data_IF_131112785752
#
_entry.id   IF_131112785752
#
_cell.length_a   1.000
_cell.length_b   1.000
_cell.length_c   1.000
_cell.angle_alpha   90.00
_cell.angle_beta   90.00
_cell.angle_gamma   90.00
#
_symmetry.space_group_name_H-M   'P 1'
#
loop_
_entity.id
_entity.type
_entity.pdbx_description
1 polymer ?
#
# COMPACT_ATOMS: atom_id res chain seq x y z
N UNK A 1 -29.50 24.52 -8.74
CA UNK A 1 -28.96 24.32 -7.82
C UNK A 1 -28.98 22.59 -7.83
N UNK A 2 -28.49 22.26 -9.23
CA UNK A 2 -28.25 20.72 -10.02
C UNK A 2 -27.49 20.68 -10.79
N UNK A 3 -26.30 20.62 -10.14
CA UNK A 3 -24.97 20.48 -10.73
C UNK A 3 -24.22 19.33 -9.82
N UNK A 4 -24.78 18.38 -8.96
CA UNK A 4 -24.15 17.62 -8.00
C UNK A 4 -24.24 16.31 -8.02
N UNK A 5 -25.40 15.70 -8.96
CA UNK A 5 -25.93 14.54 -9.20
C UNK A 5 -25.75 13.35 -10.44
N UNK A 6 -24.78 14.32 -11.13
CA UNK A 6 -24.95 13.64 -12.67
C UNK A 6 -23.54 13.13 -13.03
N UNK A 7 -22.95 12.75 -12.50
CA UNK A 7 -21.40 12.10 -12.72
C UNK A 7 -20.67 10.83 -11.59
N UNK A 8 -21.25 11.16 -10.75
CA UNK A 8 -21.23 10.52 -9.34
C UNK A 8 -21.13 8.41 -9.83
N UNK A 9 -21.83 8.36 -10.80
CA UNK A 9 -21.95 6.93 -11.41
C UNK A 9 -21.21 6.45 -12.56
N UNK A 10 -20.93 7.66 -13.06
CA UNK A 10 -19.80 7.65 -14.55
C UNK A 10 -17.77 7.96 -13.91
N UNK A 11 -18.11 8.69 -12.12
CA UNK A 11 -16.76 8.55 -11.84
C UNK A 11 -16.51 7.93 -11.44
N UNK A 12 -17.22 6.73 -10.48
CA UNK A 12 -17.16 5.43 -9.90
C UNK A 12 -17.02 4.34 -11.31
N UNK A 13 -17.82 4.25 -12.06
CA UNK A 13 -17.38 3.17 -13.21
C UNK A 13 -16.21 3.53 -13.59
N UNK A 14 -15.80 4.67 -13.77
CA UNK A 14 -14.24 4.60 -14.52
C UNK A 14 -12.99 4.48 -13.11
N UNK A 15 -13.41 4.93 -12.46
CA UNK A 15 -12.60 4.54 -11.02
C UNK A 15 -12.16 2.96 -10.41
N UNK A 16 -13.76 2.14 -11.24
CA UNK A 16 -13.55 1.01 -10.77
C UNK A 16 -13.18 -0.20 -12.15
N UNK A 17 -12.83 0.72 -13.04
CA UNK A 17 -12.56 -0.12 -14.38
C UNK A 17 -10.77 0.12 -14.10
N UNK A 18 -10.57 1.18 -13.66
CA UNK A 18 -8.96 1.39 -13.67
C UNK A 18 -8.38 0.75 -12.39
N UNK A 19 -8.94 -0.06 -11.24
CA UNK A 19 -9.03 -0.69 -10.38
C UNK A 19 -8.60 -1.78 -10.88
N UNK A 20 -9.72 -2.76 -11.71
CA UNK A 20 -9.55 -3.76 -12.33
C UNK A 20 -8.72 -3.75 -13.63
N UNK A 21 -8.05 -2.89 -14.47
CA UNK A 21 -7.27 -2.44 -15.14
C UNK A 21 -5.49 -2.87 -14.62
N UNK A 22 -5.63 -2.34 -13.51
CA UNK A 22 -4.02 -2.22 -12.56
C UNK A 22 -4.63 -3.86 -11.89
N UNK A 23 -5.54 -4.47 -11.86
CA UNK A 23 -5.56 -5.86 -10.58
C UNK A 23 -5.21 -6.97 -11.90
N UNK A 24 -5.41 -6.87 -12.72
CA UNK A 24 -5.78 -8.29 -14.11
C UNK A 24 -3.93 -7.87 -14.51
N UNK A 25 -3.33 -6.76 -14.57
CA UNK A 25 -2.07 -6.03 -15.26
C UNK A 25 -0.97 -5.33 -14.27
N UNK A 26 -0.65 -5.25 -13.28
CA UNK A 26 0.07 -5.18 -12.34
C UNK A 26 1.43 -5.30 -12.66
N UNK A 27 1.63 -6.41 -12.99
CA UNK A 27 2.87 -7.35 -13.45
C UNK A 27 3.30 -6.54 -14.34
N UNK A 28 2.62 -5.95 -15.64
CA UNK A 28 3.30 -5.31 -16.49
C UNK A 28 3.99 -3.34 -16.21
N UNK A 29 3.36 -2.99 -14.81
CA UNK A 29 3.40 -1.86 -14.35
C UNK A 29 2.95 -0.73 -15.14
N UNK A 30 1.57 -0.71 -15.46
CA UNK A 30 1.41 0.29 -16.30
C UNK A 30 1.42 1.42 -15.79
N UNK A 31 1.88 2.44 -16.88
CA UNK A 31 2.07 3.78 -16.61
C UNK A 31 0.31 4.54 -16.33
N UNK A 32 0.66 5.92 -15.73
CA UNK A 32 -0.71 6.43 -15.90
C UNK A 32 -1.20 6.79 -17.11
N UNK A 33 -0.43 6.84 -18.01
CA UNK A 33 -0.90 7.14 -19.78
C UNK A 33 -1.12 6.44 -20.07
N UNK A 34 -1.17 4.91 -20.34
CA UNK A 34 -1.74 3.44 -20.67
C UNK A 34 -3.28 3.87 -19.66
N UNK A 35 -3.05 3.80 -18.60
CA UNK A 35 -4.68 3.82 -17.86
C UNK A 35 -5.80 4.73 -17.97
N UNK A 36 -4.48 5.75 -18.55
CA UNK A 36 -5.52 7.18 -18.88
C UNK A 36 -6.36 7.17 -20.24
N UNK A 37 -5.32 6.72 -21.52
CA UNK A 37 -5.99 5.90 -22.29
C UNK A 37 -7.22 5.16 -22.39
N UNK A 38 -6.35 3.79 -21.67
CA UNK A 38 -7.65 3.13 -21.42
C UNK A 38 -9.22 3.19 -21.27
N UNK A 39 -9.07 4.59 -20.30
CA UNK A 39 -10.42 4.68 -20.16
C UNK A 39 -10.96 6.36 -20.56
N UNK A 40 -10.62 6.58 -21.38
CA UNK A 40 -10.63 7.78 -22.25
C UNK A 40 -10.83 9.51 -21.65
N UNK A 41 -9.42 8.92 -20.57
CA UNK A 41 -9.37 10.31 -19.84
C UNK A 41 -7.94 11.20 -20.10
N UNK A 42 -7.71 12.04 -19.83
CA UNK A 42 -6.34 12.68 -19.95
C UNK A 42 -5.64 12.27 -18.20
N UNK A 43 -4.24 12.10 -18.76
CA UNK A 43 -3.53 11.85 -16.84
C UNK A 43 -3.51 12.68 -16.12
N UNK A 44 -4.05 13.70 -16.23
CA UNK A 44 -4.07 14.57 -15.08
C UNK A 44 -5.70 14.15 -14.38
N UNK A 45 -6.91 14.13 -15.77
CA UNK A 45 -7.66 13.79 -14.93
C UNK A 45 -8.07 12.61 -13.88
N UNK A 46 -7.49 11.74 -15.00
CA UNK A 46 -7.46 10.12 -14.10
C UNK A 46 -6.95 10.36 -12.97
N UNK A 47 -5.63 10.79 -12.62
CA UNK A 47 -4.88 11.41 -11.48
C UNK A 47 -5.68 11.82 -10.25
N UNK A 48 -6.35 13.00 -10.36
CA UNK A 48 -7.26 13.45 -9.57
C UNK A 48 -8.55 13.00 -9.06
N UNK A 49 -9.12 12.22 -10.45
CA UNK A 49 -10.43 11.35 -10.36
C UNK A 49 -10.23 9.99 -9.20
N UNK A 50 -9.17 9.34 -9.63
CA UNK A 50 -8.85 8.02 -8.78
C UNK A 50 -8.44 8.57 -7.34
N UNK A 51 -7.47 9.37 -7.38
CA UNK A 51 -6.97 9.39 -6.07
C UNK A 51 -8.23 10.34 -4.55
N UNK A 52 -9.30 10.92 -5.88
CA UNK A 52 -10.14 11.69 -5.05
C UNK A 52 -11.10 10.40 -4.58
N UNK A 53 -11.35 9.36 -5.18
CA UNK A 53 -12.25 8.30 -4.55
C UNK A 53 -11.05 7.22 -4.12
N UNK A 54 -10.22 7.10 -4.46
CA UNK A 54 -9.70 6.07 -3.64
C UNK A 54 -8.67 5.83 -2.73
N UNK A 55 -8.66 7.23 -2.25
CA UNK A 55 -7.72 7.83 -1.26
C UNK A 55 -5.98 8.12 -1.73
N UNK A 56 -5.47 7.54 -2.81
CA UNK A 56 -4.16 7.19 -3.70
C UNK A 56 -4.18 7.43 -5.10
N UNK A 57 -2.94 7.76 -5.19
CA UNK A 57 -2.77 7.61 -6.93
C UNK A 57 -2.52 6.38 -7.66
N UNK A 58 -3.06 6.10 -8.64
CA UNK A 58 -3.06 5.25 -9.45
C UNK A 58 -1.35 4.54 -9.34
N UNK A 59 -0.43 5.31 -9.56
CA UNK A 59 0.48 4.57 -9.24
C UNK A 59 0.89 4.04 -7.61
N UNK A 60 0.56 4.74 -6.51
CA UNK A 60 0.93 4.31 -5.61
C UNK A 60 -0.12 2.89 -5.36
N UNK A 61 -1.05 2.74 -6.03
CA UNK A 61 -1.91 1.59 -6.48
C UNK A 61 -0.99 0.13 -6.77
N UNK A 62 -0.64 0.58 -7.96
CA UNK A 62 0.39 -0.50 -8.64
C UNK A 62 1.16 -0.83 -7.44
N UNK A 63 2.31 0.08 -7.07
CA UNK A 63 3.21 -0.50 -6.06
C UNK A 63 2.40 -1.18 -4.85
N UNK A 64 1.56 -0.67 -4.09
CA UNK A 64 0.72 -1.64 -3.40
C UNK A 64 0.46 -2.68 -3.33
N UNK A 65 -0.07 -3.34 -4.76
CA UNK A 65 -0.06 -4.40 -5.30
C UNK A 65 1.01 -5.17 -5.50
N UNK A 66 2.26 -4.60 -5.75
CA UNK A 66 3.47 -4.69 -6.60
C UNK A 66 4.17 -5.11 -4.95
N UNK A 67 4.26 -4.26 -4.09
CA UNK A 67 4.98 -4.73 -2.49
C UNK A 67 4.11 -6.10 -2.37
N UNK A 68 2.69 -5.60 -2.14
CA UNK A 68 1.74 -7.18 -1.47
C UNK A 68 2.33 -8.49 -2.37
N UNK A 69 2.53 -8.61 -3.05
CA UNK A 69 3.13 -9.75 -4.30
C UNK A 69 4.27 -10.25 -3.42
N UNK A 70 5.16 -9.09 -3.34
CA UNK A 70 6.69 -9.25 -3.19
C UNK A 70 6.56 -10.11 -1.31
N UNK A 71 5.96 -9.78 -0.71
CA UNK A 71 5.90 -9.85 0.99
C UNK A 71 5.33 -11.30 0.68
N UNK A 72 4.31 -11.85 0.40
CA UNK A 72 4.12 -12.98 0.04
C UNK A 72 5.72 -14.06 -0.92
N UNK A 73 5.84 -13.54 -1.86
CA UNK A 73 6.98 -13.74 -2.48
C UNK A 73 8.12 -14.54 -1.33
N UNK A 74 8.67 -13.16 -0.47
CA UNK A 74 9.60 -13.98 0.40
C UNK A 74 9.37 -14.44 1.65
N UNK A 75 8.01 -14.61 1.88
CA UNK A 75 7.28 -15.35 2.76
C UNK A 75 7.60 -16.69 2.61
N UNK A 76 7.61 -17.21 1.12
CA UNK A 76 7.72 -18.75 0.61
C UNK A 76 9.03 -19.07 0.04
N UNK A 77 9.95 -18.49 0.97
CA UNK A 77 11.61 -18.61 0.91
C UNK A 77 12.44 -18.33 -0.24
N UNK A 78 11.46 -17.10 -1.19
CA UNK A 78 12.03 -16.72 -2.78
C UNK A 78 13.52 -15.76 -2.03
N UNK A 79 14.35 -15.78 -2.99
CA UNK A 79 15.35 -14.62 -3.12
C UNK A 79 14.74 -13.61 -2.97
N UNK A 80 15.78 -11.98 -2.56
CA UNK A 80 15.59 -10.89 -2.79
C UNK A 80 15.07 -10.60 -4.44
N UNK A 81 16.08 -11.13 -4.92
CA UNK A 81 16.87 -11.04 -6.32
C UNK A 81 15.36 -11.28 -7.48
N UNK A 82 15.15 -12.96 -7.27
CA UNK A 82 14.27 -12.95 -7.85
C UNK A 82 12.56 -12.73 -7.53
N UNK A 83 12.32 -12.38 -6.09
CA UNK A 83 10.87 -11.79 -5.74
C UNK A 83 11.07 -10.22 -6.32
N UNK A 84 11.87 -9.32 -6.70
CA UNK A 84 12.04 -8.45 -7.49
C UNK A 84 11.58 -8.68 -8.60
N UNK A 85 12.44 -9.81 -9.92
CA UNK A 85 11.78 -9.61 -11.27
C UNK A 85 10.54 -10.33 -11.24
N UNK A 86 9.77 -11.01 -10.31
CA UNK A 86 8.28 -11.70 -10.40
C UNK A 86 7.67 -11.00 -9.90
N UNK A 87 8.21 -9.82 -9.36
CA UNK A 87 6.90 -8.38 -9.64
C UNK A 87 6.89 -7.33 -10.41
N UNK A 88 7.96 -7.58 -10.93
CA UNK A 88 7.81 -6.91 -12.69
C UNK A 88 8.69 -5.47 -11.80
N UNK A 89 9.50 -5.56 -11.19
CA UNK A 89 10.48 -4.41 -10.78
C UNK A 89 12.05 -4.51 -11.69
N UNK A 90 12.31 -2.95 -11.83
CA UNK A 90 13.60 -3.33 -12.59
C UNK A 90 15.18 -3.87 -11.90
N UNK A 91 14.90 -4.15 -11.04
CA UNK A 91 15.70 -4.26 -10.00
C UNK A 91 15.56 -4.50 -8.82
N UNK A 92 16.44 -4.56 -7.59
CA UNK A 92 16.34 -4.84 -6.09
C UNK A 92 16.28 -3.62 -5.38
N UNK A 93 16.81 -2.48 -6.18
CA UNK A 93 17.09 -1.23 -5.77
C UNK A 93 15.32 -0.78 -5.54
N UNK A 94 14.61 -1.17 -6.46
CA UNK A 94 13.26 -0.44 -6.49
C UNK A 94 12.55 -1.65 -5.50
N UNK A 95 12.91 -3.04 -5.09
CA UNK A 95 11.89 -3.84 -3.86
C UNK A 95 12.35 -2.81 -2.82
N UNK A 96 13.65 -2.52 -2.28
CA UNK A 96 14.33 -1.96 -1.33
C UNK A 96 13.26 -0.85 -1.25
N UNK A 97 13.29 0.06 -2.22
CA UNK A 97 12.65 1.59 -2.24
C UNK A 97 11.25 1.69 -1.76
N UNK A 98 10.35 0.54 -2.33
CA UNK A 98 9.13 -0.32 -1.81
C UNK A 98 9.20 0.08 -0.43
N UNK A 99 9.95 -1.62 -0.04
CA UNK A 99 9.75 -1.83 1.47
C UNK A 99 10.26 -0.77 2.45
N UNK A 100 11.34 -0.03 2.55
CA UNK A 100 11.44 1.03 3.07
C UNK A 100 10.66 2.33 3.09
N UNK A 101 9.61 2.77 1.97
CA UNK A 101 8.68 3.34 1.95
C UNK A 101 7.28 3.48 2.71
N UNK A 102 6.86 1.74 2.21
CA UNK A 102 5.48 1.65 2.96
C UNK A 102 6.01 0.22 4.22
N UNK A 103 6.73 -0.15 4.86
CA UNK A 103 6.75 -1.10 5.46
C UNK A 103 7.90 -0.70 6.86
N UNK A 104 8.60 0.54 6.45
CA UNK A 104 9.70 0.96 7.24
C UNK A 104 10.96 -0.18 7.83
N UNK A 105 11.25 -0.69 6.71
CA UNK A 105 12.13 -2.24 6.61
C UNK A 105 12.91 -2.37 5.53
N UNK A 106 13.63 -3.28 5.56
CA UNK A 106 14.42 -3.73 4.22
C UNK A 106 13.66 -4.98 3.60
N UNK A 107 13.63 -5.36 2.25
CA UNK A 107 12.84 -6.60 2.13
C UNK A 107 13.57 -7.65 2.96
N UNK A 108 14.82 -7.21 3.12
CA UNK A 108 15.87 -9.03 3.88
C UNK A 108 15.46 -8.76 5.81
N UNK A 109 15.23 -7.70 6.15
CA UNK A 109 14.54 -7.50 7.38
C UNK A 109 13.15 -7.99 7.09
N UNK A 110 12.53 -7.78 6.18
CA UNK A 110 11.48 -8.20 6.16
C UNK A 110 11.18 -10.06 6.05
N UNK A 111 11.95 -10.49 5.60
CA UNK A 111 12.19 -11.74 5.35
C UNK A 111 12.62 -12.51 6.50
N UNK A 112 13.37 -11.46 7.06
CA UNK A 112 13.86 -12.04 8.53
C UNK A 112 12.98 -11.83 9.85
N UNK A 113 11.61 -11.64 9.27
CA UNK A 113 10.26 -11.18 10.31
C UNK A 113 10.60 -10.19 11.35
N UNK A 114 11.39 -9.24 10.93
CA UNK A 114 12.29 -8.36 11.32
C UNK A 114 13.33 -8.99 12.95
N UNK A 115 13.30 -10.07 12.81
CA UNK A 115 14.77 -9.66 13.34
C UNK A 115 15.76 -9.44 13.88
N UNK A 116 15.86 -8.54 15.11
CA UNK A 116 16.99 -7.59 15.40
C UNK A 116 16.51 -6.30 14.72
N UNK A 117 15.23 -6.36 14.61
CA UNK A 117 14.88 -5.02 14.37
C UNK A 117 14.02 -4.32 15.62
N UNK A 118 14.86 -3.05 16.35
CA UNK A 118 14.00 -2.68 17.41
C UNK A 118 12.66 -1.57 16.99
N UNK A 119 11.62 -2.26 17.48
CA UNK A 119 10.11 -1.51 17.37
C UNK A 119 10.22 -0.82 18.66
N UNK A 120 9.92 0.61 18.90
CA UNK A 120 9.50 1.45 19.67
C UNK A 120 7.86 1.27 19.18
N UNK A 121 7.13 1.28 21.02
CA UNK A 121 5.52 1.56 20.58
C UNK A 121 5.18 2.21 22.05
N UNK A 122 3.83 3.10 21.25
CA UNK A 122 3.07 4.02 22.09
C UNK A 122 1.33 3.89 21.62
N UNK A 123 0.85 3.66 23.14
CA UNK A 123 -0.55 4.95 23.04
C UNK A 123 -0.82 5.73 23.14
N UNK A 124 -1.26 6.55 21.99
CA UNK A 124 -1.99 7.79 21.86
C UNK A 124 -3.27 7.82 21.24
N UNK A 125 -4.07 9.03 22.32
CA UNK A 125 -5.82 9.41 22.37
C UNK A 125 -6.05 9.62 21.00
N UNK A 126 -6.91 9.38 19.96
CA UNK A 126 -6.96 9.53 18.66
C UNK A 126 -8.69 9.45 18.58
N UNK A 127 -9.22 10.43 17.28
CA UNK A 127 -10.73 10.27 17.13
C UNK A 127 -11.65 8.83 17.02
N UNK A 128 -10.57 7.84 17.01
CA UNK A 128 -10.73 6.79 16.90
C UNK A 128 -11.01 5.81 18.22
N UNK A 129 -10.67 5.84 18.81
CA UNK A 129 -10.09 5.53 20.22
C UNK A 129 -8.55 5.82 20.53
N UNK A 130 -7.82 4.53 21.15
CA UNK A 130 -6.82 4.80 21.80
C UNK A 130 -5.71 3.95 20.38
N UNK A 131 -5.03 4.64 19.40
CA UNK A 131 -4.12 4.30 18.78
C UNK A 131 -2.84 3.97 19.01
N UNK A 132 -2.40 2.70 19.37
CA UNK A 132 -1.24 2.47 19.19
C UNK A 132 -0.13 2.67 17.72
N UNK A 133 0.79 3.11 18.11
CA UNK A 133 1.76 3.57 17.32
C UNK A 133 3.07 2.75 17.31
N UNK A 134 3.60 2.42 16.39
CA UNK A 134 4.56 1.53 16.38
C UNK A 134 5.88 2.46 15.26
N UNK A 135 7.12 2.14 15.82
CA UNK A 135 8.01 2.62 14.61
C UNK A 135 9.49 1.98 15.07
N UNK A 136 10.22 2.19 13.77
CA UNK A 136 11.30 1.49 13.55
C UNK A 136 12.71 2.73 13.53
N UNK A 137 13.28 2.33 13.43
CA UNK A 137 14.65 3.98 12.92
C UNK A 137 14.25 4.36 11.41
N UNK A 138 13.67 3.57 10.78
CA UNK A 138 13.14 3.93 9.69
C UNK A 138 12.18 4.74 9.08
N UNK A 139 10.86 4.28 10.55
CA UNK A 139 9.39 5.73 10.65
C UNK A 139 8.53 4.14 10.96
N UNK A 140 7.47 4.82 10.24
CA UNK A 140 6.26 4.21 10.92
C UNK A 140 5.94 2.68 10.74
N UNK A 141 6.16 1.83 11.37
CA UNK A 141 6.10 0.19 11.20
C UNK A 141 4.69 -0.59 11.24
N UNK A 142 3.45 0.27 12.26
CA UNK A 142 2.27 0.13 12.57
C UNK A 142 1.78 1.20 13.25
N UNK A 143 0.05 0.70 12.37
CA UNK A 143 -0.85 1.42 13.33
C UNK A 143 -2.36 0.60 13.75
N UNK A 144 -2.78 0.38 14.99
CA UNK A 144 -3.79 -0.25 15.34
C UNK A 144 -4.97 0.63 16.49
N UNK A 145 -6.02 0.41 16.26
CA UNK A 145 -6.66 1.43 17.48
C UNK A 145 -7.38 0.17 18.17
N UNK A 146 -7.28 0.74 19.42
CA UNK A 146 -8.23 -0.25 20.40
C UNK A 146 -9.13 0.83 20.96
N UNK A 147 -10.25 0.30 21.20
CA UNK A 147 -11.51 0.50 22.31
C UNK A 147 -10.81 0.49 23.72
N UNK A 148 -11.82 1.46 24.22
CA UNK A 148 -11.18 1.05 25.99
C UNK A 148 -10.95 0.18 26.78
N UNK A 149 -9.63 -0.06 27.20
CA UNK A 149 -9.69 -1.86 27.74
C UNK A 149 -9.49 -2.73 26.59
N UNK A 150 -9.33 -2.62 25.77
CA UNK A 150 -8.68 -3.06 24.67
C UNK A 150 -7.27 -3.38 24.10
N UNK A 151 -6.72 -2.44 24.61
CA UNK A 151 -4.88 -2.42 24.41
C UNK A 151 -3.88 -3.42 24.65
N UNK A 152 -4.08 -4.18 25.69
CA UNK A 152 -3.56 -5.39 25.67
C UNK A 152 -3.37 -6.06 24.64
N UNK A 153 -5.06 -6.56 24.14
CA UNK A 153 -5.21 -7.30 23.07
C UNK A 153 -4.71 -7.12 21.81
N UNK A 154 -5.09 -5.20 21.50
CA UNK A 154 -4.15 -4.73 20.18
C UNK A 154 -3.19 -4.86 20.38
N UNK A 155 -2.13 -4.89 21.38
CA UNK A 155 -0.58 -4.93 21.27
C UNK A 155 -0.29 -6.38 21.17
N UNK A 156 -0.70 -7.61 21.66
CA UNK A 156 -1.13 -8.86 21.42
C UNK A 156 -0.81 -9.26 19.43
N UNK A 157 -1.85 -8.72 19.15
CA UNK A 157 -2.07 -9.23 17.86
C UNK A 157 -1.28 -8.57 16.75
N UNK A 158 -0.71 -7.11 17.37
CA UNK A 158 0.17 -6.34 16.18
C UNK A 158 1.89 -7.30 16.81
N UNK A 159 1.53 -7.90 17.49
CA UNK A 159 3.06 -8.81 18.20
C UNK A 159 3.32 -9.73 16.91
N UNK A 160 1.77 -10.27 17.03
CA UNK A 160 1.99 -11.38 16.50
C UNK A 160 2.29 -12.04 14.82
N UNK A 161 2.19 -10.28 14.48
CA UNK A 161 2.53 -10.39 12.68
C UNK A 161 3.22 -10.41 12.12
#
# INVERSE_FOLDING_TARGET
>A
MTYLYTDIDGDYQTVRRVIELISENWQDQPDLNSLANAVGKSPTQLQNLFTRWAGLSPKAFVQALTLDHARSLLADSASVLDATYEVGLSGPGRLHDLFVTHDAMTPGDYKARGAGIVIRWAFHPSPFGEALVMITERGLAGVAFADAGGEGATLADMKSR
#
